data_IF_961248847506
#
_entry.id   IF_961248847506
#
_cell.length_a   1.000
_cell.length_b   1.000
_cell.length_c   1.000
_cell.angle_alpha   90.00
_cell.angle_beta   90.00
_cell.angle_gamma   90.00
#
_symmetry.space_group_name_H-M   'P 1'
#
loop_
_entity.id
_entity.type
_entity.pdbx_description
1 polymer ?
#
# COMPACT_ATOMS: atom_id res chain seq x y z
N UNK A 1 -29.46 -2.04 26.14
CA UNK A 1 -29.84 -3.44 25.07
C UNK A 1 -29.28 -3.67 23.43
N UNK A 2 -29.15 -2.33 23.44
CA UNK A 2 -28.13 -2.04 21.83
C UNK A 2 -26.55 -3.10 22.55
N UNK A 3 -26.34 -2.46 23.38
CA UNK A 3 -24.40 -2.46 23.66
C UNK A 3 -24.49 -4.00 24.56
N UNK A 4 -25.27 -4.59 24.93
CA UNK A 4 -25.20 -6.13 25.46
C UNK A 4 -25.10 -6.59 24.08
N UNK A 5 -25.33 -6.98 23.40
CA UNK A 5 -25.32 -8.08 21.83
C UNK A 5 -24.24 -7.64 21.39
N UNK A 6 -23.65 -6.09 21.04
CA UNK A 6 -22.29 -5.92 20.53
C UNK A 6 -21.05 -6.69 20.95
N UNK A 7 -20.87 -6.78 22.29
CA UNK A 7 -20.25 -7.78 22.71
C UNK A 7 -20.45 -9.17 22.85
N UNK A 8 -21.79 -9.52 22.76
CA UNK A 8 -22.35 -11.16 22.30
C UNK A 8 -21.23 -11.75 21.54
N UNK A 9 -21.67 -10.48 20.61
CA UNK A 9 -21.19 -11.12 18.89
C UNK A 9 -19.92 -11.14 19.03
N UNK A 10 -19.06 -10.23 19.41
CA UNK A 10 -17.19 -10.31 19.40
C UNK A 10 -17.01 -11.63 20.21
N UNK A 11 -17.51 -12.07 21.00
CA UNK A 11 -17.42 -12.81 21.83
C UNK A 11 -16.89 -14.41 21.22
N UNK A 12 -18.47 -14.35 20.21
CA UNK A 12 -18.85 -15.47 19.91
C UNK A 12 -17.92 -15.79 18.24
N UNK A 13 -17.51 -14.38 17.55
CA UNK A 13 -16.48 -14.47 16.76
C UNK A 13 -15.37 -15.29 17.05
N UNK A 14 -14.62 -14.93 17.88
CA UNK A 14 -13.58 -15.43 18.69
C UNK A 14 -13.18 -16.53 18.49
N UNK A 15 -14.75 -17.18 19.24
CA UNK A 15 -14.47 -18.62 19.71
C UNK A 15 -14.81 -19.52 18.44
N UNK A 16 -15.28 -18.98 17.54
CA UNK A 16 -15.25 -19.29 16.04
C UNK A 16 -14.06 -19.67 15.34
N UNK A 17 -13.48 -18.53 15.11
CA UNK A 17 -12.07 -18.23 14.86
C UNK A 17 -11.24 -19.75 15.49
N UNK A 18 -11.32 -19.93 16.88
CA UNK A 18 -10.00 -20.63 17.61
C UNK A 18 -10.58 -22.36 17.19
N UNK A 19 -12.06 -22.51 16.89
CA UNK A 19 -12.31 -23.15 16.40
C UNK A 19 -11.77 -23.69 14.94
N UNK A 20 -11.64 -23.27 14.27
CA UNK A 20 -11.51 -22.93 12.72
C UNK A 20 -9.84 -23.19 12.98
N UNK A 21 -9.08 -22.96 13.85
CA UNK A 21 -7.92 -22.78 13.65
C UNK A 21 -7.42 -24.68 13.87
N UNK A 22 -8.04 -25.41 15.09
CA UNK A 22 -7.96 -26.62 15.59
C UNK A 22 -8.43 -27.05 14.18
N UNK A 23 -9.36 -27.00 13.38
CA UNK A 23 -9.91 -27.93 12.60
C UNK A 23 -9.36 -28.33 10.67
N UNK A 24 -8.24 -27.37 11.05
CA UNK A 24 -7.33 -27.11 9.81
C UNK A 24 -6.27 -28.45 9.71
N UNK A 25 -6.82 -29.28 10.66
CA UNK A 25 -5.36 -30.29 10.94
C UNK A 25 -5.51 -31.53 10.56
N UNK A 26 -6.93 -32.41 9.60
CA UNK A 26 -7.18 -33.10 8.58
C UNK A 26 -8.37 -32.92 7.89
N UNK A 27 -7.65 -32.73 6.76
CA UNK A 27 -8.67 -33.09 5.14
C UNK A 27 -7.49 -33.01 4.33
N UNK A 28 -7.01 -34.38 3.58
CA UNK A 28 -7.51 -34.84 2.33
C UNK A 28 -7.11 -34.19 1.39
N UNK A 29 -6.13 -35.20 0.38
CA UNK A 29 -5.41 -35.13 -0.56
C UNK A 29 -6.44 -34.88 -1.74
N UNK A 30 -5.88 -34.47 -2.75
CA UNK A 30 -6.21 -34.08 -4.23
C UNK A 30 -6.82 -32.60 -4.66
N UNK A 31 -6.11 -31.76 -4.82
CA UNK A 31 -5.91 -30.95 -6.01
C UNK A 31 -5.11 -30.17 -6.36
N UNK A 32 -4.54 -30.93 -7.71
CA UNK A 32 -3.25 -30.70 -8.75
C UNK A 32 -2.93 -29.20 -8.75
N UNK A 33 -2.23 -28.55 -7.50
CA UNK A 33 -2.12 -27.03 -8.43
C UNK A 33 -0.52 -27.47 -8.34
N UNK A 34 -0.34 -27.08 -9.72
CA UNK A 34 0.91 -26.81 -10.33
C UNK A 34 1.77 -26.09 -9.80
N UNK A 35 2.15 -26.41 -8.48
CA UNK A 35 3.77 -25.70 -7.91
C UNK A 35 4.98 -25.74 -9.15
N UNK A 36 5.11 -24.99 -9.78
CA UNK A 36 6.43 -24.36 -10.34
C UNK A 36 7.56 -24.33 -9.03
N UNK A 37 8.24 -25.63 -9.23
CA UNK A 37 9.49 -26.05 -8.11
C UNK A 37 10.40 -24.83 -8.43
N UNK A 38 10.29 -23.86 -7.60
CA UNK A 38 11.74 -23.08 -7.46
C UNK A 38 13.03 -23.88 -6.78
N UNK A 39 13.74 -24.01 -7.88
CA UNK A 39 15.32 -25.26 -7.26
C UNK A 39 16.05 -24.06 -6.43
N UNK A 40 15.97 -24.27 -5.41
CA UNK A 40 17.09 -23.95 -4.51
C UNK A 40 18.13 -24.31 -4.82
N UNK A 41 18.74 -23.61 -5.68
CA UNK A 41 20.40 -22.96 -6.40
C UNK A 41 20.84 -21.85 -5.90
N UNK A 42 21.74 -21.61 -6.08
CA UNK A 42 23.31 -20.92 -6.54
C UNK A 42 23.34 -19.61 -5.93
N UNK A 43 23.87 -19.15 -4.55
CA UNK A 43 24.71 -17.91 -4.68
C UNK A 43 25.34 -17.29 -5.29
N UNK A 44 24.33 -16.45 -6.32
CA UNK A 44 24.76 -15.04 -6.53
C UNK A 44 24.91 -13.40 -5.85
N UNK A 45 26.12 -13.23 -6.12
CA UNK A 45 26.50 -11.61 -5.50
C UNK A 45 25.50 -10.88 -5.62
N UNK A 46 24.53 -10.77 -5.24
CA UNK A 46 23.30 -9.87 -5.46
C UNK A 46 23.67 -9.11 -3.87
N UNK A 47 23.61 -7.89 -3.91
CA UNK A 47 23.82 -7.15 -2.60
C UNK A 47 22.43 -7.36 -1.73
N UNK A 48 22.19 -7.45 -0.71
CA UNK A 48 21.27 -7.59 0.19
C UNK A 48 20.30 -6.17 0.62
N UNK A 49 19.53 -6.55 0.72
CA UNK A 49 18.73 -4.81 0.47
C UNK A 49 18.53 -5.37 1.78
N UNK A 50 19.57 -5.50 2.73
CA UNK A 50 19.42 -5.36 4.32
C UNK A 50 19.17 -3.97 4.94
N UNK A 51 18.41 -3.81 5.58
CA UNK A 51 18.51 -2.39 6.29
C UNK A 51 17.12 -1.56 5.45
N UNK A 52 16.26 -2.07 5.02
CA UNK A 52 15.85 -0.71 4.18
C UNK A 52 14.34 -1.11 4.69
N UNK A 53 14.04 0.07 6.09
CA UNK A 53 12.87 0.61 6.72
C UNK A 53 12.68 1.70 5.51
N UNK A 54 11.73 1.43 5.01
CA UNK A 54 10.84 2.28 4.22
C UNK A 54 10.33 3.12 5.30
N UNK A 55 10.27 4.49 5.53
CA UNK A 55 9.41 5.04 6.14
C UNK A 55 8.87 6.04 4.89
N UNK A 56 7.50 5.75 5.28
CA UNK A 56 6.00 6.33 4.37
C UNK A 56 5.36 7.17 4.77
N UNK A 57 5.28 8.62 5.29
CA UNK A 57 5.28 10.30 5.59
C UNK A 57 4.09 10.84 5.02
N UNK A 58 3.52 9.65 4.00
CA UNK A 58 2.18 10.74 2.94
C UNK A 58 1.56 9.26 2.85
N UNK A 59 0.32 9.51 2.43
CA UNK A 59 -0.55 8.88 2.00
C UNK A 59 -1.47 9.32 1.36
N UNK A 60 -2.35 8.42 0.38
CA UNK A 60 -3.17 8.92 -0.53
C UNK A 60 -4.62 8.38 -0.93
N UNK A 61 -5.54 8.21 -0.68
CA UNK A 61 -6.58 7.82 -1.27
C UNK A 61 -7.69 8.42 -1.60
N UNK A 62 -9.04 8.27 -1.18
CA UNK A 62 -10.11 9.31 -1.32
C UNK A 62 -9.42 10.82 -0.33
N UNK A 63 -8.78 10.53 0.77
CA UNK A 63 -8.30 11.52 1.20
C UNK A 63 -6.61 11.89 1.24
N UNK A 64 -6.17 13.13 1.63
CA UNK A 64 -4.92 13.01 1.81
C UNK A 64 -4.28 13.43 3.25
N UNK A 65 -3.11 12.39 3.34
CA UNK A 65 -2.57 12.54 4.68
C UNK A 65 -0.81 12.74 4.38
N UNK A 66 -0.40 13.18 5.72
CA UNK A 66 0.93 13.28 5.75
C UNK A 66 1.16 13.56 7.46
N UNK A 67 2.17 12.83 7.82
CA UNK A 67 2.96 12.85 8.85
C UNK A 67 3.71 13.92 9.95
N UNK A 68 3.74 14.85 10.43
CA UNK A 68 4.05 15.99 10.93
C UNK A 68 5.29 15.47 11.91
N UNK A 69 6.66 16.24 11.84
CA UNK A 69 7.53 16.36 12.86
C UNK A 69 7.52 16.00 14.46
N UNK A 70 6.20 16.31 14.28
CA UNK A 70 5.77 15.81 15.94
C UNK A 70 5.25 14.38 16.01
N UNK A 71 4.87 13.58 14.85
CA UNK A 71 4.46 12.41 14.54
C UNK A 71 2.95 12.49 14.92
N UNK A 72 2.51 13.30 14.28
CA UNK A 72 0.98 13.65 14.38
C UNK A 72 0.76 13.95 12.85
N UNK A 73 -1.00 13.53 12.24
CA UNK A 73 -1.17 13.02 10.96
C UNK A 73 -1.84 14.83 10.63
N UNK A 74 -1.83 15.07 9.15
CA UNK A 74 -2.65 16.37 8.68
C UNK A 74 -3.18 15.54 8.24
N UNK A 75 -4.67 15.86 7.59
CA UNK A 75 -5.58 15.28 7.03
C UNK A 75 -6.52 16.72 6.25
N UNK A 76 -6.20 15.93 4.58
CA UNK A 76 -7.21 17.19 3.28
C UNK A 76 -8.17 16.00 3.05
N UNK A 77 -9.47 16.63 3.25
CA UNK A 77 -10.53 16.38 2.27
C UNK A 77 -11.84 16.50 3.08
N UNK A 78 -13.00 16.67 2.53
CA UNK A 78 -14.26 16.48 3.22
C UNK A 78 -15.05 15.10 2.95
N UNK A 79 -15.75 14.68 3.80
CA UNK A 79 -17.03 13.24 3.61
C UNK A 79 -17.92 13.78 3.48
N UNK A 80 -18.33 14.86 3.68
CA UNK A 80 -20.03 15.68 3.51
C UNK A 80 -20.92 15.34 2.29
N UNK A 81 -19.08 15.18 0.72
CA UNK A 81 -19.93 15.06 -0.45
C UNK A 81 -19.51 13.61 -1.24
N UNK A 82 -19.02 12.51 -0.41
CA UNK A 82 -18.22 11.40 -0.80
C UNK A 82 -19.49 10.03 -0.22
N UNK A 83 -20.39 9.89 -1.25
CA UNK A 83 -21.48 8.68 -0.98
C UNK A 83 -20.33 7.27 -1.10
N UNK A 84 -20.46 6.66 0.17
CA UNK A 84 -20.04 4.83 -0.11
C UNK A 84 -21.48 4.05 -0.78
N UNK A 85 -21.07 3.36 -0.91
CA UNK A 85 -21.75 2.08 -0.91
C UNK A 85 -22.88 1.73 -0.16
N UNK A 86 -22.73 2.07 1.09
CA UNK A 86 -23.81 1.77 2.40
C UNK A 86 -24.84 3.22 2.58
N UNK A 87 -24.30 4.48 1.94
CA UNK A 87 -25.08 5.80 2.41
C UNK A 87 -24.35 6.91 3.52
N UNK A 88 -23.11 6.16 4.20
CA UNK A 88 -22.79 6.86 5.26
C UNK A 88 -21.15 6.86 5.07
N UNK A 89 -20.88 7.63 4.45
CA UNK A 89 -19.34 8.42 4.50
C UNK A 89 -18.78 8.50 5.67
N UNK A 90 -18.16 7.79 6.45
CA UNK A 90 -17.13 8.19 7.97
C UNK A 90 -15.81 8.92 6.85
N UNK A 91 -15.27 9.81 7.40
CA UNK A 91 -14.08 10.41 7.02
C UNK A 91 -13.22 9.66 8.61
N UNK A 92 -12.07 9.07 8.06
CA UNK A 92 -11.31 8.46 9.27
C UNK A 92 -10.73 9.20 10.24
N UNK A 93 -10.82 8.85 11.41
CA UNK A 93 -10.38 9.51 12.74
C UNK A 93 -9.13 9.52 12.99
N UNK A 94 -8.47 9.97 12.47
CA UNK A 94 -7.15 9.95 12.44
C UNK A 94 -5.93 10.96 13.54
N UNK A 95 -6.88 11.67 14.08
CA UNK A 95 -6.28 12.66 15.18
C UNK A 95 -5.98 12.28 16.18
N UNK A 96 -6.32 10.77 16.32
CA UNK A 96 -5.89 10.37 18.08
C UNK A 96 -4.46 9.62 17.97
N UNK A 97 -4.23 9.76 16.65
CA UNK A 97 -3.10 8.58 16.57
C UNK A 97 -1.68 9.61 16.97
N UNK A 98 -0.30 9.23 17.42
CA UNK A 98 0.47 10.05 17.80
C UNK A 98 1.74 8.95 17.61
N UNK A 99 3.08 9.74 17.10
CA UNK A 99 4.23 9.22 17.32
C UNK A 99 4.22 8.18 16.02
N UNK A 100 3.36 8.64 15.11
CA UNK A 100 3.54 7.71 13.69
C UNK A 100 4.42 8.00 13.03
N UNK A 101 4.97 6.58 12.32
CA UNK A 101 6.46 6.57 11.70
C UNK A 101 6.00 6.18 10.09
N UNK A 102 4.73 4.96 9.72
CA UNK A 102 4.28 5.06 8.57
C UNK A 102 3.11 4.94 8.63
N UNK A 103 2.70 5.42 7.29
CA UNK A 103 0.69 5.89 6.93
C UNK A 103 1.20 5.24 5.78
N UNK A 104 -0.41 4.56 5.34
CA UNK A 104 -0.63 4.00 4.36
C UNK A 104 -2.25 4.23 3.93
N UNK A 105 -2.67 4.44 2.76
CA UNK A 105 -4.05 4.98 2.50
C UNK A 105 -4.53 4.01 1.24
N UNK A 106 -5.80 3.91 1.00
CA UNK A 106 -6.12 3.85 -0.23
C UNK A 106 -8.27 3.68 -0.01
N UNK A 107 -8.72 4.30 -1.16
CA UNK A 107 -10.11 4.87 -1.49
C UNK A 107 -10.44 5.36 0.29
N UNK A 108 -11.18 4.95 1.08
CA UNK A 108 -11.81 5.22 2.17
C UNK A 108 -11.31 4.83 3.79
N UNK A 109 -9.69 3.75 3.75
CA UNK A 109 -9.14 3.16 4.40
C UNK A 109 -7.68 3.79 4.40
N UNK A 110 -7.34 3.92 6.00
CA UNK A 110 -5.98 4.19 6.29
C UNK A 110 -5.90 3.57 6.95
N UNK A 111 -4.34 3.42 8.04
CA UNK A 111 -3.34 2.63 8.62
C UNK A 111 -2.09 3.14 8.32
N UNK A 112 -1.43 3.36 9.46
CA UNK A 112 -0.18 3.63 10.21
C UNK A 112 -0.18 2.61 11.25
N UNK A 113 1.19 2.51 11.41
CA UNK A 113 2.21 2.29 12.28
C UNK A 113 3.14 3.27 13.27
N UNK A 114 2.77 2.97 14.34
CA UNK A 114 3.33 4.21 15.47
C UNK A 114 4.92 3.35 15.77
N UNK A 115 5.31 4.39 16.70
CA UNK A 115 6.56 3.91 16.84
C UNK A 115 6.84 3.17 17.84
N UNK A 116 5.74 2.73 18.82
CA UNK A 116 6.20 1.61 19.56
C UNK A 116 5.92 0.30 18.54
N UNK A 117 5.62 0.18 17.12
CA UNK A 117 5.41 -0.71 16.52
C UNK A 117 3.83 -1.13 16.36
N UNK A 118 2.89 -0.70 17.07
CA UNK A 118 1.64 -0.91 17.30
C UNK A 118 0.67 0.00 15.55
N UNK A 119 -0.22 -1.00 15.18
CA UNK A 119 -0.98 -0.47 14.02
C UNK A 119 -1.96 0.32 14.46
N UNK A 120 -2.89 1.15 13.95
CA UNK A 120 -3.87 1.90 13.52
C UNK A 120 -4.49 1.35 12.23
N UNK A 121 -5.73 1.67 12.59
CA UNK A 121 -6.45 1.91 11.13
C UNK A 121 -7.87 2.35 11.36
N UNK A 122 -8.37 2.68 10.49
CA UNK A 122 -10.11 3.13 10.46
C UNK A 122 -10.10 3.48 8.72
N UNK A 123 -11.72 3.65 8.16
CA UNK A 123 -12.17 3.83 7.31
C UNK A 123 -12.87 2.64 7.03
N UNK A 124 -12.83 1.52 8.02
CA UNK A 124 -13.78 -0.09 6.82
C UNK A 124 -15.11 0.24 7.56
N UNK A 125 -15.94 -0.07 7.29
CA UNK A 125 -17.60 0.22 7.05
C UNK A 125 -17.58 -1.10 8.72
N UNK A 126 -17.06 -1.73 9.33
CA UNK A 126 -16.98 -2.80 10.46
C UNK A 126 -15.67 -2.58 11.06
N UNK A 127 -16.32 -2.13 12.46
CA UNK A 127 -15.39 -1.79 13.84
C UNK A 127 -14.46 -3.19 13.89
N UNK A 128 -14.16 -4.37 12.98
CA UNK A 128 -13.94 -5.34 13.13
C UNK A 128 -12.63 -5.47 12.75
N UNK A 129 -12.11 -4.63 11.91
CA UNK A 129 -10.95 -4.48 11.40
C UNK A 129 -9.68 -3.24 12.26
N UNK A 130 -10.08 -2.52 13.28
CA UNK A 130 -9.46 -1.87 14.10
C UNK A 130 -9.28 -2.60 15.09
N UNK A 131 -10.30 -3.84 15.85
CA UNK A 131 -10.29 -4.25 16.79
C UNK A 131 -9.02 -5.57 16.23
N UNK A 132 -9.48 -5.79 15.30
CA UNK A 132 -7.94 -7.48 14.70
C UNK A 132 -6.91 -6.80 14.63
N UNK A 133 -6.47 -5.31 14.48
CA UNK A 133 -4.98 -4.70 13.76
C UNK A 133 -4.35 -4.37 14.70
N UNK A 134 -4.70 -4.19 16.20
CA UNK A 134 -4.30 -3.46 17.86
C UNK A 134 -3.76 -4.90 18.34
N UNK A 135 -4.11 -6.39 17.60
CA UNK A 135 -3.37 -7.46 18.22
C UNK A 135 -2.27 -8.06 17.96
N UNK A 136 -1.93 -7.28 16.61
CA UNK A 136 -0.89 -8.28 16.12
C UNK A 136 0.53 -6.87 16.60
N UNK A 137 1.64 -7.46 16.71
CA UNK A 137 2.71 -7.29 17.41
C UNK A 137 4.20 -7.12 16.25
N UNK A 138 5.02 -6.47 16.86
CA UNK A 138 6.34 -6.49 16.09
C UNK A 138 5.76 -6.38 14.50
N UNK A 139 5.27 -5.41 13.73
CA UNK A 139 4.85 -5.28 12.22
C UNK A 139 5.73 -4.47 11.81
N UNK A 140 6.32 -4.78 10.56
CA UNK A 140 7.34 -4.23 9.72
C UNK A 140 6.23 -3.38 8.71
N UNK A 141 5.51 -3.78 8.08
CA UNK A 141 4.69 -2.67 7.14
C UNK A 141 3.35 -3.26 6.89
N UNK A 142 2.39 -2.11 7.12
CA UNK A 142 0.78 -2.28 6.85
C UNK A 142 0.49 -1.63 5.60
N UNK A 143 -0.26 -2.37 4.87
CA UNK A 143 -0.86 -1.64 3.80
C UNK A 143 -1.96 -2.10 3.36
N UNK A 144 -2.84 -1.32 2.15
CA UNK A 144 -4.47 -1.01 2.68
C UNK A 144 -4.59 -0.74 0.89
N UNK A 145 -5.82 -1.52 1.06
CA UNK A 145 -6.55 -1.78 -0.28
C UNK A 145 -8.31 -1.77 -0.13
N UNK A 146 -9.03 -1.23 -0.63
CA UNK A 146 -10.23 -1.10 -0.54
C UNK A 146 -11.16 -2.13 0.84
N UNK A 147 -10.82 -1.74 1.72
CA UNK A 147 -10.91 -2.64 2.85
C UNK A 147 -10.39 -3.40 3.69
N UNK A 148 -9.46 -4.02 2.63
CA UNK A 148 -8.71 -4.78 3.49
C UNK A 148 -6.88 -4.51 4.01
N UNK A 149 -6.74 -4.67 4.83
CA UNK A 149 -5.53 -4.64 5.11
C UNK A 149 -4.50 -5.82 5.43
N UNK A 150 -3.08 -5.53 4.48
CA UNK A 150 -2.28 -6.58 4.42
C UNK A 150 -1.31 -6.34 5.24
N UNK A 151 -1.05 -6.79 6.79
CA UNK A 151 0.22 -6.98 7.41
C UNK A 151 1.70 -7.67 7.08
N UNK A 152 2.54 -7.24 7.34
CA UNK A 152 3.69 -7.66 7.12
C UNK A 152 4.61 -8.36 8.87
N UNK A 153 4.69 -9.12 9.37
CA UNK A 153 5.25 -8.88 10.24
C UNK A 153 6.83 -9.58 10.45
N UNK A 154 7.67 -9.29 11.68
CA UNK A 154 9.09 -9.88 11.64
C UNK A 154 9.22 -11.19 11.56
N UNK A 155 8.87 -12.24 11.02
CA UNK A 155 8.48 -13.56 11.27
C UNK A 155 8.13 -13.62 9.58
N UNK A 156 8.07 -13.11 8.81
CA UNK A 156 7.85 -12.89 7.79
C UNK A 156 6.54 -13.27 6.93
N UNK A 157 5.65 -13.21 7.47
CA UNK A 157 4.57 -13.58 7.81
C UNK A 157 3.47 -12.42 7.65
N UNK A 158 3.05 -12.62 5.85
CA UNK A 158 1.68 -11.68 5.27
C UNK A 158 0.42 -12.12 5.77
N UNK A 159 -0.74 -10.69 6.92
CA UNK A 159 -1.72 -11.61 7.39
C UNK A 159 -2.45 -10.70 6.56
N UNK A 160 -4.08 -10.92 5.87
CA UNK A 160 -5.42 -10.13 5.34
C UNK A 160 -6.33 -10.33 6.15
N UNK A 161 -6.50 -8.87 6.83
CA UNK A 161 -7.71 -8.37 7.85
C UNK A 161 -8.56 -7.88 6.98
N UNK A 162 -9.95 -8.00 7.10
CA UNK A 162 -10.84 -7.14 6.22
C UNK A 162 -12.18 -7.57 6.31
N UNK A 163 -13.27 -6.94 5.23
CA UNK A 163 -14.39 -7.67 4.71
C UNK A 163 -14.31 -8.67 3.85
N UNK A 164 -13.60 -8.20 2.92
CA UNK A 164 -13.50 -8.51 1.34
C UNK A 164 -12.41 -9.47 1.24
N UNK A 165 -11.41 -10.07 2.15
CA UNK A 165 -9.98 -10.65 1.89
C UNK A 165 -10.61 -11.97 0.58
N UNK A 166 -9.42 -11.46 -0.23
CA UNK A 166 -9.63 -12.15 -1.32
C UNK A 166 -9.20 -13.69 -1.29
N UNK A 167 -9.45 -14.57 -2.68
CA UNK A 167 -9.82 -15.90 -2.13
C UNK A 167 -7.91 -16.00 -2.16
N UNK A 168 -7.21 -15.24 -3.24
CA UNK A 168 -6.06 -15.70 -3.20
C UNK A 168 -4.86 -15.05 -2.04
N UNK A 169 -5.28 -14.25 -1.04
CA UNK A 169 -4.34 -13.68 0.09
C UNK A 169 -4.96 -14.82 1.09
N UNK A 170 -5.69 -15.56 0.96
CA UNK A 170 -5.87 -17.02 2.00
C UNK A 170 -4.31 -17.86 1.70
N UNK A 171 -3.75 -17.87 0.82
CA UNK A 171 -3.20 -18.99 -0.03
C UNK A 171 -1.64 -18.51 0.58
N UNK A 172 -0.77 -17.32 0.89
CA UNK A 172 0.60 -16.48 0.86
C UNK A 172 0.84 -17.51 2.05
N UNK A 173 0.96 -18.39 2.24
CA UNK A 173 2.00 -19.51 2.70
C UNK A 173 3.23 -18.63 3.54
N UNK A 174 4.15 -19.10 4.04
CA UNK A 174 5.12 -19.20 4.75
C UNK A 174 6.16 -18.55 3.44
N UNK A 175 6.18 -16.98 3.41
CA UNK A 175 7.02 -16.42 1.97
C UNK A 175 8.27 -15.84 3.00
N UNK A 176 9.31 -16.70 2.63
CA UNK A 176 10.86 -15.76 3.55
C UNK A 176 11.48 -15.06 2.58
N UNK A 177 11.95 -14.05 3.57
CA UNK A 177 12.68 -13.09 2.97
C UNK A 177 12.33 -11.93 2.32
N UNK A 178 11.12 -11.78 2.97
CA UNK A 178 10.71 -10.15 2.49
C UNK A 178 11.00 -8.75 2.82
N UNK A 179 11.43 -8.21 1.93
CA UNK A 179 11.43 -6.71 2.02
C UNK A 179 10.67 -5.69 2.15
N UNK A 180 9.40 -6.08 0.99
CA UNK A 180 8.29 -4.84 1.22
C UNK A 180 7.06 -5.68 0.09
N UNK A 181 6.20 -5.04 0.87
CA UNK A 181 4.64 -5.35 -0.02
C UNK A 181 4.08 -4.24 -0.56
N UNK A 182 3.50 -4.49 -1.41
CA UNK A 182 2.03 -3.76 -2.18
C UNK A 182 1.30 -4.09 -2.48
N UNK A 183 0.32 -3.73 -2.43
CA UNK A 183 -1.03 -4.19 -2.70
C UNK A 183 -2.22 -3.14 -3.97
N UNK A 184 -2.84 -3.90 -4.57
CA UNK A 184 -3.76 -2.97 -5.05
C UNK A 184 -5.24 -3.95 -5.06
N UNK A 185 -6.27 -3.68 -5.67
CA UNK A 185 -7.31 -4.10 -5.66
C UNK A 185 -7.60 -5.93 -6.43
N UNK A 186 -6.48 -5.63 -7.72
CA UNK A 186 -6.38 -6.67 -8.69
C UNK A 186 -5.24 -7.75 -7.82
N UNK A 187 -4.29 -7.28 -7.28
CA UNK A 187 -3.13 -8.46 -6.82
C UNK A 187 -2.48 -7.53 -6.06
N UNK A 188 -1.27 -8.82 -5.47
CA UNK A 188 -0.62 -8.23 -3.95
C UNK A 188 0.69 -8.64 -4.80
N UNK A 189 1.88 -7.74 -5.06
CA UNK A 189 3.32 -7.63 -5.05
C UNK A 189 4.59 -7.61 -4.27
N UNK A 190 4.99 -8.71 -3.80
CA UNK A 190 6.19 -8.76 -2.98
C UNK A 190 7.62 -9.11 -3.05
N UNK A 191 8.12 -7.75 -2.88
CA UNK A 191 9.70 -7.97 -3.00
C UNK A 191 10.18 -8.56 -1.78
N UNK A 192 11.25 -9.46 -2.61
CA UNK A 192 12.18 -9.96 -1.82
C UNK A 192 13.42 -9.17 -1.58
N UNK A 193 14.11 -9.52 -0.44
CA UNK A 193 15.52 -9.10 0.32
C UNK A 193 16.87 -9.31 -1.10
N UNK A 194 16.23 -10.45 -1.76
CA UNK A 194 16.90 -10.50 -3.27
C UNK A 194 17.19 -9.57 -4.44
N UNK A 195 16.05 -8.88 -4.26
CA UNK A 195 15.98 -7.85 -5.34
C UNK A 195 14.75 -8.66 -5.95
N UNK A 196 14.36 -9.74 -5.84
CA UNK A 196 13.30 -10.63 -6.81
C UNK A 196 12.00 -10.05 -6.22
N UNK A 197 10.85 -10.10 -7.47
CA UNK A 197 9.21 -10.18 -7.01
C UNK A 197 8.13 -10.78 -7.33
N UNK A 198 7.58 -11.14 -6.51
CA UNK A 198 6.80 -12.44 -6.70
C UNK A 198 5.32 -11.61 -6.92
N UNK A 199 4.26 -11.84 -7.80
CA UNK A 199 3.24 -11.34 -7.76
C UNK A 199 1.55 -12.70 -7.22
N UNK A 200 1.26 -12.40 -6.10
CA UNK A 200 -0.34 -12.70 -6.18
C UNK A 200 -1.68 -12.36 -6.33
N UNK A 201 -2.07 -12.75 -7.55
CA UNK A 201 -3.37 -12.41 -7.68
C UNK A 201 -4.72 -13.67 -8.17
N UNK A 202 -5.48 -13.24 -8.52
CA UNK A 202 -6.89 -14.58 -8.99
C UNK A 202 -6.27 -14.77 -10.07
N UNK A 203 -6.16 -16.36 -10.20
CA UNK A 203 -5.95 -16.74 -11.99
C UNK A 203 -4.34 -16.60 -11.89
N UNK A 204 -4.40 -17.30 -13.39
CA UNK A 204 -2.87 -16.98 -14.31
C UNK A 204 -2.83 -15.63 -15.30
N UNK A 205 -2.22 -14.82 -14.48
CA UNK A 205 -2.02 -13.69 -15.41
C UNK A 205 -0.51 -13.92 -15.78
N UNK A 206 -0.42 -14.43 -17.24
CA UNK A 206 0.64 -14.24 -18.19
C UNK A 206 1.20 -12.77 -18.16
N UNK A 207 0.42 -11.92 -18.30
CA UNK A 207 1.16 -10.47 -18.76
C UNK A 207 1.64 -9.54 -17.13
N UNK A 208 1.66 -10.30 -16.38
CA UNK A 208 2.07 -10.44 -14.80
C UNK A 208 3.37 -11.01 -14.41
N UNK A 209 3.76 -11.42 -15.88
CA UNK A 209 5.38 -11.92 -15.33
C UNK A 209 6.80 -11.26 -14.58
N UNK A 210 6.97 -11.30 -13.58
CA UNK A 210 8.20 -10.62 -13.23
C UNK A 210 9.60 -11.60 -13.32
N UNK A 211 9.50 -12.83 -13.54
CA UNK A 211 10.58 -13.39 -13.63
C UNK A 211 11.80 -13.12 -14.13
N UNK A 212 11.66 -12.19 -15.27
CA UNK A 212 12.86 -11.77 -16.07
C UNK A 212 13.83 -10.31 -15.21
N UNK A 213 13.25 -10.05 -13.68
CA UNK A 213 13.24 -8.83 -12.96
C UNK A 213 14.05 -9.09 -12.18
N UNK A 214 15.36 -8.23 -12.09
CA UNK A 214 16.61 -8.35 -11.44
C UNK A 214 16.62 -6.93 -10.72
N UNK A 215 17.42 -7.12 -9.28
CA UNK A 215 17.98 -5.66 -9.05
C UNK A 215 17.04 -4.76 -8.51
N UNK A 216 15.60 -5.26 -8.02
CA UNK A 216 14.47 -4.64 -7.94
C UNK A 216 14.62 -4.15 -6.19
N UNK A 217 14.73 -2.73 -6.13
CA UNK A 217 14.85 -1.73 -4.88
C UNK A 217 13.33 -1.21 -4.54
N UNK A 218 12.63 -1.12 -5.17
CA UNK A 218 11.25 -1.17 -4.54
C UNK A 218 9.47 -0.89 -5.32
N UNK A 219 8.78 -1.39 -5.09
CA UNK A 219 7.35 -1.98 -5.76
C UNK A 219 6.48 -1.12 -6.21
N UNK A 220 5.27 -1.03 -6.72
CA UNK A 220 4.07 -0.63 -6.92
C UNK A 220 3.36 -1.11 -7.44
N UNK A 221 2.03 -0.81 -7.20
CA UNK A 221 0.46 -1.79 -7.74
C UNK A 221 -0.46 -0.80 -7.98
N UNK A 222 -0.77 -0.68 -9.62
CA UNK A 222 -1.91 0.03 -10.15
C UNK A 222 -2.79 -0.84 -10.28
N UNK A 223 -3.57 -0.87 -10.95
CA UNK A 223 -4.72 -1.19 -11.34
C UNK A 223 -4.42 -2.40 -12.50
N UNK A 224 -4.47 -3.34 -11.79
CA UNK A 224 -3.38 -4.80 -13.15
C UNK A 224 -2.45 -4.33 -13.68
N UNK A 225 -1.32 -3.78 -13.08
CA UNK A 225 -0.11 -3.77 -13.19
C UNK A 225 0.96 -3.78 -12.05
N UNK A 226 2.16 -3.49 -11.95
CA UNK A 226 2.83 -3.53 -11.61
C UNK A 226 4.04 -3.01 -11.73
N UNK A 227 4.75 -2.21 -10.84
CA UNK A 227 6.20 -1.43 -11.40
C UNK A 227 7.12 -1.88 -10.37
N UNK A 228 8.23 -1.88 -10.93
CA UNK A 228 9.56 -2.20 -9.95
C UNK A 228 10.33 -1.39 -10.19
N UNK A 229 11.11 -0.05 -9.42
CA UNK A 229 12.45 0.49 -9.51
C UNK A 229 13.62 -0.24 -9.20
N UNK A 230 14.67 -0.33 -10.30
CA UNK A 230 15.65 -0.59 -10.26
C UNK A 230 16.62 -0.16 -9.54
N UNK A 231 17.79 -0.72 -8.95
CA UNK A 231 19.07 0.28 -8.09
C UNK A 231 19.53 1.18 -9.17
N UNK A 232 19.24 0.90 -10.46
CA UNK A 232 20.33 2.25 -11.38
C UNK A 232 19.49 2.96 -11.68
N UNK A 233 17.97 3.16 -11.24
CA UNK A 233 17.27 4.18 -10.94
C UNK A 233 16.30 4.21 -12.63
N UNK A 234 16.19 2.93 -13.39
CA UNK A 234 15.74 2.79 -14.21
C UNK A 234 14.62 1.82 -13.66
N UNK A 235 13.15 1.97 -14.11
CA UNK A 235 11.91 1.84 -14.13
C UNK A 235 11.50 0.37 -14.92
N UNK A 236 10.67 -1.06 -14.61
CA UNK A 236 10.52 -1.81 -15.62
C UNK A 236 9.05 -2.23 -14.66
N UNK A 237 8.30 -2.33 -16.14
CA UNK A 237 6.51 -2.63 -15.75
C UNK A 237 5.95 -3.54 -15.82
N UNK A 238 5.04 -4.45 -15.82
CA UNK A 238 4.10 -5.78 -16.27
C UNK A 238 2.69 -5.36 -15.92
N UNK A 239 1.94 -5.97 -17.08
CA UNK A 239 0.57 -5.65 -17.09
C UNK A 239 -0.13 -5.03 -18.06
N UNK A 240 -1.47 -4.37 -17.26
CA UNK A 240 -2.13 -3.34 -18.41
C UNK A 240 -1.29 -2.28 -18.47
N UNK A 241 -1.18 -1.57 -19.79
CA UNK A 241 -1.10 -0.14 -20.68
C UNK A 241 -2.19 0.38 -21.30
N UNK A 242 -3.14 0.54 -21.20
CA UNK A 242 -4.43 1.03 -22.14
C UNK A 242 -4.89 2.22 -21.66
N UNK A 243 -3.54 3.27 -20.79
CA UNK A 243 -4.12 4.43 -20.52
C UNK A 243 -2.46 4.94 -20.90
N UNK A 244 -1.65 4.35 -21.16
CA UNK A 244 0.44 4.39 -21.67
C UNK A 244 0.89 4.47 -19.96
N UNK A 245 0.48 4.04 -18.67
CA UNK A 245 0.74 3.80 -17.72
C UNK A 245 2.39 3.43 -17.04
N UNK A 246 2.52 2.21 -18.61
CA UNK A 246 3.40 1.41 -18.56
C UNK A 246 4.66 2.09 -19.17
N UNK A 247 4.61 3.03 -19.86
CA UNK A 247 4.94 4.16 -20.67
C UNK A 247 6.48 4.82 -20.52
N UNK A 248 7.26 4.07 -19.90
CA UNK A 248 8.36 4.21 -18.65
C UNK A 248 10.12 4.30 -19.49
N UNK A 249 10.15 3.89 -20.64
CA UNK A 249 11.21 3.07 -21.03
C UNK A 249 12.67 4.46 -21.18
N UNK A 250 11.75 5.40 -20.95
CA UNK A 250 13.28 6.98 -20.83
C UNK A 250 12.93 7.52 -19.61
N UNK A 251 12.28 6.91 -18.45
CA UNK A 251 12.62 7.42 -17.18
C UNK A 251 13.86 6.93 -16.64
N UNK A 252 15.02 8.18 -15.77
CA UNK A 252 16.12 7.73 -15.56
C UNK A 252 16.07 8.36 -14.32
N UNK A 253 17.26 8.08 -13.48
CA UNK A 253 17.16 8.66 -12.19
C UNK A 253 16.10 8.46 -11.35
N UNK A 254 15.29 7.89 -11.15
CA UNK A 254 14.00 7.56 -10.46
C UNK A 254 14.76 7.23 -8.99
N UNK A 255 14.04 7.53 -8.04
CA UNK A 255 14.38 7.36 -6.47
C UNK A 255 13.14 6.78 -5.97
N UNK A 256 12.19 6.60 -6.41
CA UNK A 256 10.69 6.66 -5.58
C UNK A 256 9.63 6.40 -6.57
N UNK A 257 9.00 5.74 -6.96
CA UNK A 257 7.82 5.09 -7.45
C UNK A 257 6.30 5.16 -6.99
N UNK A 258 5.44 5.33 -7.43
CA UNK A 258 3.82 5.59 -6.62
C UNK A 258 2.77 5.29 -7.93
N UNK A 259 2.17 4.05 -7.62
CA UNK A 259 0.98 3.79 -8.81
C UNK A 259 -0.65 3.85 -7.88
N UNK A 260 -1.47 3.88 -9.01
CA UNK A 260 -2.56 4.24 -8.71
C UNK A 260 -3.41 3.82 -9.23
N UNK A 261 -4.80 3.34 -9.92
CA UNK A 261 -5.18 2.76 -10.90
C UNK A 261 -4.69 2.96 -12.48
N UNK A 262 -4.71 3.30 -12.63
CA UNK A 262 -3.62 3.89 -14.05
C UNK A 262 -3.19 4.90 -14.44
N UNK A 263 -2.79 5.29 -13.35
CA UNK A 263 -1.55 6.52 -13.49
C UNK A 263 -0.41 5.62 -12.54
N UNK A 264 0.74 6.13 -13.18
CA UNK A 264 2.47 6.20 -12.18
C UNK A 264 3.29 7.13 -12.16
N UNK A 265 3.93 7.59 -11.05
CA UNK A 265 4.67 8.49 -10.84
C UNK A 265 5.64 8.30 -10.22
N UNK A 266 6.86 8.61 -10.98
CA UNK A 266 8.31 9.06 -10.43
C UNK A 266 8.92 10.10 -9.99
N UNK A 267 9.39 9.97 -8.65
CA UNK A 267 10.50 10.96 -8.24
C UNK A 267 11.75 10.80 -8.98
N UNK A 268 12.33 12.10 -9.32
CA UNK A 268 13.63 12.07 -9.29
C UNK A 268 14.36 12.51 -8.71
N UNK A 269 15.98 11.88 -8.73
CA UNK A 269 17.15 11.91 -7.36
C UNK A 269 17.40 13.88 -7.65
N UNK A 270 16.60 14.85 -8.58
CA UNK A 270 17.37 16.22 -8.24
C UNK A 270 15.59 16.94 -7.87
N UNK A 271 14.78 15.86 -7.37
CA UNK A 271 13.29 16.82 -6.98
C UNK A 271 12.35 16.85 -7.78
N UNK A 272 12.38 16.36 -9.23
CA UNK A 272 11.39 17.36 -10.21
C UNK A 272 10.87 15.57 -10.41
N UNK A 273 9.63 15.25 -10.73
CA UNK A 273 8.51 14.68 -10.98
C UNK A 273 8.10 13.81 -12.01
N UNK A 274 8.27 12.81 -12.80
CA UNK A 274 7.59 12.64 -14.01
C UNK A 274 5.91 11.37 -13.64
N UNK A 275 5.46 11.63 -14.94
CA UNK A 275 3.70 10.77 -14.66
C UNK A 275 4.03 9.93 -15.86
N UNK A 276 3.26 9.18 -16.05
CA UNK A 276 2.90 7.88 -17.09
C UNK A 276 1.73 7.90 -16.70
N UNK A 277 0.54 7.57 -17.48
CA UNK A 277 -0.94 7.27 -17.79
C UNK A 277 -1.82 8.23 -17.80
N UNK A 278 -2.96 8.21 -17.19
CA UNK A 278 -4.00 8.57 -17.15
C UNK A 278 -4.40 9.70 -16.59
N UNK A 279 -4.33 10.97 -17.17
CA UNK A 279 -4.67 12.80 -16.55
C UNK A 279 -5.91 13.26 -17.20
N UNK A 280 -6.99 12.43 -17.25
CA UNK A 280 -8.38 12.84 -17.25
C UNK A 280 -8.97 14.14 -16.11
N UNK A 281 -7.98 13.65 -14.68
CA UNK A 281 -8.34 14.55 -13.39
C UNK A 281 -7.39 15.93 -13.48
N UNK A 282 -5.95 15.93 -13.96
CA UNK A 282 -4.90 16.69 -14.21
C UNK A 282 -4.19 16.06 -13.21
N UNK A 283 -4.04 14.65 -12.64
CA UNK A 283 -3.15 14.00 -11.68
C UNK A 283 -1.52 14.19 -12.49
N UNK A 284 -1.75 13.94 -13.60
CA UNK A 284 -0.06 14.34 -14.43
C UNK A 284 0.12 15.84 -14.27
N UNK A 285 -0.23 16.70 -13.77
CA UNK A 285 0.18 18.41 -14.44
C UNK A 285 1.07 18.98 -13.08
N UNK A 286 2.25 17.88 -13.37
CA UNK A 286 3.03 17.76 -12.19
C UNK A 286 4.60 18.45 -12.81
N UNK A 287 4.75 19.01 -14.07
CA UNK A 287 5.88 19.61 -14.78
C UNK A 287 6.87 20.75 -14.13
N UNK A 288 5.90 21.61 -13.29
CA UNK A 288 6.95 22.88 -12.53
C UNK A 288 6.76 22.26 -11.35
N UNK A 289 6.47 20.90 -10.88
CA UNK A 289 7.08 20.67 -9.49
C UNK A 289 9.05 20.43 -9.50
N UNK A 290 8.99 21.39 -8.35
CA UNK A 290 10.51 20.75 -7.89
C UNK A 290 10.74 21.51 -6.59
N UNK A 291 12.03 20.76 -6.11
CA UNK A 291 12.42 20.21 -4.67
C UNK A 291 11.31 19.31 -3.50
N UNK A 292 10.48 18.14 -4.45
CA UNK A 292 9.84 17.24 -4.03
C UNK A 292 11.06 16.46 -3.73
N UNK A 293 10.69 15.41 -2.46
CA UNK A 293 11.22 14.57 -1.75
C UNK A 293 10.36 13.46 -1.30
N UNK A 294 9.59 13.17 -1.64
CA UNK A 294 8.21 12.37 -1.36
C UNK A 294 6.97 12.77 -2.41
N UNK A 295 6.39 11.81 -3.20
CA UNK A 295 5.43 11.64 -3.47
C UNK A 295 3.73 10.62 -3.42
N UNK A 296 2.91 10.36 -3.43
CA UNK A 296 1.68 9.73 -3.32
C UNK A 296 0.95 9.95 -4.15
N UNK A 297 0.28 9.09 -5.08
CA UNK A 297 -1.47 9.11 -5.72
C UNK A 297 -2.40 8.57 -5.04
N UNK A 298 -3.40 9.60 -5.09
CA UNK A 298 -4.56 9.38 -4.59
C UNK A 298 -5.47 9.50 -5.68
N UNK A 299 -7.00 8.79 -5.34
CA UNK A 299 -7.84 8.59 -6.50
C UNK A 299 -8.22 10.01 -7.74
N UNK A 300 -7.48 9.76 -8.42
CA UNK A 300 -7.59 10.80 -9.83
C UNK A 300 -6.62 12.08 -9.28
N UNK A 301 -5.88 12.22 -8.17
CA UNK A 301 -4.77 13.21 -8.01
C UNK A 301 -3.66 12.47 -7.10
N UNK A 302 -2.30 13.47 -7.23
CA UNK A 302 -0.72 13.27 -6.90
C UNK A 302 -0.49 14.43 -5.68
N UNK A 303 -0.78 14.10 -4.74
CA UNK A 303 0.55 14.80 -3.21
C UNK A 303 1.98 14.46 -3.65
N UNK A 304 2.81 16.10 -3.01
CA UNK A 304 3.63 15.72 -3.44
C UNK A 304 4.55 16.32 -1.45
N UNK A 305 5.34 16.00 -1.18
CA UNK A 305 6.09 17.10 0.01
C UNK A 305 7.42 17.56 -0.48
N UNK A 306 7.69 18.62 -0.42
CA UNK A 306 8.76 19.78 -0.72
C UNK A 306 9.53 19.57 0.68
N UNK A 307 10.86 19.59 0.25
CA UNK A 307 12.20 19.92 0.84
C UNK A 307 11.64 20.83 2.42
N UNK A 308 11.02 21.87 1.92
CA UNK A 308 10.80 23.10 3.07
C UNK A 308 10.04 22.24 3.87
N UNK A 309 9.42 20.85 4.29
CA UNK A 309 8.45 20.35 4.37
C UNK A 309 7.18 21.07 4.15
N UNK A 310 6.64 22.00 3.02
CA UNK A 310 4.97 22.18 2.69
C UNK A 310 4.53 21.23 1.63
N UNK A 311 3.51 21.07 1.44
CA UNK A 311 2.97 20.26 0.46
C UNK A 311 2.20 20.58 -0.88
N UNK A 312 2.10 19.97 -2.05
CA UNK A 312 1.62 20.04 -2.85
C UNK A 312 0.91 19.01 -3.68
N UNK A 313 -0.53 19.67 -4.07
CA UNK A 313 -0.95 18.81 -4.66
C UNK A 313 -1.83 18.98 -6.05
N UNK A 314 -1.88 18.02 -7.02
CA UNK A 314 -2.65 18.49 -8.19
C UNK A 314 -3.89 17.54 -8.74
N UNK A 315 -4.75 17.85 -9.20
CA UNK A 315 -5.52 16.48 -9.71
C UNK A 315 -6.98 16.88 -9.33
N UNK A 316 -7.87 16.06 -9.22
CA UNK A 316 -9.19 16.00 -8.88
C UNK A 316 -9.07 16.27 -7.42
N UNK A 317 -9.95 17.38 -6.92
CA UNK A 317 -10.26 18.33 -5.76
C UNK A 317 -11.87 18.35 -4.92
N UNK A 318 -12.14 17.79 -5.84
CA UNK A 318 -13.97 18.02 -6.06
C UNK A 318 -14.02 17.40 -4.08
N UNK A 319 -13.58 17.15 -3.68
CA UNK A 319 -13.42 16.88 -2.15
C UNK A 319 -12.91 17.10 -1.08
N UNK A 320 -11.75 18.17 -1.72
CA UNK A 320 -10.88 19.06 -0.91
C UNK A 320 -9.52 18.10 -0.26
N UNK A 321 -9.27 17.32 -1.26
CA UNK A 321 -8.15 16.39 -1.73
C UNK A 321 -6.92 16.97 -1.59
N UNK A 322 -6.79 18.18 -2.43
CA UNK A 322 -5.54 18.76 -2.79
C UNK A 322 -5.75 19.77 -2.00
N UNK A 323 -6.67 20.09 -0.91
CA UNK A 323 -6.18 21.52 -0.02
C UNK A 323 -5.23 21.55 1.22
N UNK A 324 -3.82 21.54 0.48
CA UNK A 324 -2.68 21.18 1.34
C UNK A 324 -1.60 22.40 1.35
N UNK A 325 -2.29 23.72 1.12
CA UNK A 325 -1.44 25.09 0.87
C UNK A 325 -0.68 25.69 2.30
N UNK A 326 -1.45 25.32 3.49
CA UNK A 326 -1.70 25.56 4.91
C UNK A 326 -0.97 23.84 5.62
N UNK A 327 -0.15 23.36 5.04
CA UNK A 327 0.27 22.14 5.35
C UNK A 327 1.90 22.55 5.81
N UNK A 328 2.53 22.37 6.66
CA UNK A 328 3.77 22.70 7.49
C UNK A 328 4.65 21.91 8.42
N UNK A 329 5.62 21.90 8.30
CA UNK A 329 6.35 21.00 9.27
C UNK A 329 5.98 19.46 8.94
N UNK A 330 6.53 19.13 7.63
CA UNK A 330 5.90 17.82 7.57
C UNK A 330 6.84 17.16 7.51
N UNK A 331 6.68 15.59 8.25
CA UNK A 331 8.05 14.71 8.33
C UNK A 331 8.58 14.31 6.86
N UNK A 332 10.04 14.62 6.75
CA UNK A 332 10.80 14.10 5.57
C UNK A 332 11.33 12.23 5.80
N UNK A 333 10.96 11.38 4.45
CA UNK A 333 11.89 10.21 4.59
C UNK A 333 12.93 10.48 4.70
#
# INVERSE_FOLDING_TARGET
MKSVYKKLFCLLSVFIMTFLMAACGKAGENADVTHNNISEDSEANGKSISGYERKRYIAAGNFSYVVTTSGDILQAGNSENVSSYSGTTIMPEVNSWKDIKYIDADGFSVCAIDNDGRVHGDGMENDAGEVTLSMYKNIQQVVTDMQVFTVLNDSDRLICVGSNVPAWAKTYGIISGIAYIDVSNSHTAVLKKDGKVSIFCEGVNEDMNTSQWTDIIDIACGNNYTVGLKSDGTVVTVGDNDCGQCDVSEWKDIVQITAYYKTLIGLKSDGTVVAAGDNSKGQCDISEWNNIVSVVEGNGYTLGIKRDGTAVAVGDNKYGQCNVEDWENIQQP
#
